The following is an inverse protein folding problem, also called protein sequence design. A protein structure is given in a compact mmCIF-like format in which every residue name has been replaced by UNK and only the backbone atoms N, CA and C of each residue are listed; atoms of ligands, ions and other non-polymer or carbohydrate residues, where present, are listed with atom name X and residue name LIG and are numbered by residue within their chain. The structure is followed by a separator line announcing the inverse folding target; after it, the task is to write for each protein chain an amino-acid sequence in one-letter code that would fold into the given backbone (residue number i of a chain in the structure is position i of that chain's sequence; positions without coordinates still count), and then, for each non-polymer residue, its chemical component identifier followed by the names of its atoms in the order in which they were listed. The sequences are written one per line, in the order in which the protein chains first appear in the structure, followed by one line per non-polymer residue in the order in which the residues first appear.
data_IF_526353200767
#
_entry.id   IF_526353200767
#
_cell.length_a   1.000
_cell.length_b   1.000
_cell.length_c   1.000
_cell.angle_alpha   90.00
_cell.angle_beta   90.00
_cell.angle_gamma   90.00
#
_symmetry.space_group_name_H-M   'P 1'
#
loop_
_entity.id
_entity.type
_entity.pdbx_description
1 polymer ?
#
# COMPACT_ATOMS: atom_id res chain seq x y z
N UNK A 1 -12.65 -26.83 -8.34
CA UNK A 1 -13.49 -25.76 -8.08
C UNK A 1 -13.18 -25.27 -6.51
N UNK A 2 -11.83 -25.07 -6.37
CA UNK A 2 -11.50 -24.34 -4.87
C UNK A 2 -11.55 -22.83 -4.81
N UNK A 3 -11.04 -21.99 -6.23
CA UNK A 3 -10.69 -20.79 -6.48
C UNK A 3 -11.72 -19.88 -5.94
N UNK A 4 -13.03 -19.76 -6.50
CA UNK A 4 -14.33 -18.85 -6.00
C UNK A 4 -14.61 -18.67 -4.75
N UNK A 5 -14.73 -20.05 -3.53
CA UNK A 5 -15.20 -19.43 -2.57
C UNK A 5 -13.99 -18.72 -1.70
N UNK A 6 -12.58 -18.94 -1.78
CA UNK A 6 -11.59 -17.90 -1.27
C UNK A 6 -11.74 -16.94 -1.56
N UNK A 7 -12.13 -16.33 -2.66
CA UNK A 7 -12.54 -14.81 -3.41
C UNK A 7 -13.43 -14.59 -2.35
N UNK A 8 -14.43 -14.95 -2.34
CA UNK A 8 -15.98 -15.03 -1.53
C UNK A 8 -16.05 -14.60 -0.14
N UNK A 9 -14.98 -15.59 0.69
CA UNK A 9 -14.46 -15.24 1.79
C UNK A 9 -14.22 -13.85 2.18
N UNK A 10 -12.88 -13.87 0.99
CA UNK A 10 -12.37 -12.44 1.33
C UNK A 10 -13.06 -11.15 1.03
N UNK A 11 -14.11 -10.95 -0.02
CA UNK A 11 -14.92 -9.85 -0.04
C UNK A 11 -15.68 -9.88 1.12
N UNK A 12 -16.53 -10.94 1.87
CA UNK A 12 -17.01 -10.19 2.98
C UNK A 12 -16.50 -10.02 3.75
N UNK A 13 -15.09 -10.54 4.57
CA UNK A 13 -14.15 -10.10 5.33
C UNK A 13 -13.91 -8.45 4.82
N UNK A 14 -13.61 -8.33 3.92
CA UNK A 14 -12.76 -6.69 3.68
C UNK A 14 -14.59 -5.55 3.81
N UNK A 15 -15.84 -6.46 3.44
CA UNK A 15 -16.69 -5.68 3.95
C UNK A 15 -17.49 -5.42 5.36
N UNK A 16 -17.39 -6.63 5.74
CA UNK A 16 -17.14 -6.53 7.37
C UNK A 16 -16.15 -5.53 8.36
N UNK A 17 -15.05 -5.55 7.79
CA UNK A 17 -13.77 -4.52 7.87
C UNK A 17 -14.23 -2.98 8.40
N UNK A 18 -15.52 -2.70 6.60
CA UNK A 18 -15.35 -1.19 6.26
C UNK A 18 -16.28 -1.44 7.37
N UNK A 19 -17.50 -2.16 7.29
CA UNK A 19 -18.48 -2.04 7.97
C UNK A 19 -18.36 -1.54 9.83
N UNK A 20 -17.39 -2.58 10.56
CA UNK A 20 -16.81 -2.24 11.36
C UNK A 20 -16.68 -0.73 11.95
N UNK A 21 -15.86 0.10 10.78
CA UNK A 21 -15.16 1.39 11.22
C UNK A 21 -13.83 1.48 11.01
N UNK A 22 -13.08 0.10 10.37
CA UNK A 22 -11.77 -0.19 9.82
C UNK A 22 -11.41 0.91 8.62
N UNK A 23 -10.26 1.34 8.35
CA UNK A 23 -9.78 2.08 7.52
C UNK A 23 -10.28 1.72 5.96
N UNK A 24 -10.50 2.77 5.20
CA UNK A 24 -10.77 2.51 3.77
C UNK A 24 -9.69 2.18 3.13
N UNK A 25 -9.14 1.43 3.19
CA UNK A 25 -7.72 1.36 1.91
C UNK A 25 -7.45 1.03 0.62
N UNK A 26 -6.85 1.37 -0.45
CA UNK A 26 -7.21 0.86 -1.80
C UNK A 26 -7.07 -0.49 -1.71
N UNK A 27 -6.40 -1.34 -1.25
CA UNK A 27 -6.47 -2.83 -1.32
C UNK A 27 -8.34 -3.46 -0.62
N UNK A 28 -8.64 -2.86 0.81
CA UNK A 28 -9.98 -3.11 0.81
C UNK A 28 -10.75 -2.78 0.24
N UNK A 29 -10.58 -1.85 -0.39
CA UNK A 29 -11.70 -1.19 -1.43
C UNK A 29 -12.05 -2.23 -2.35
N UNK A 30 -10.37 -2.59 -3.22
CA UNK A 30 -10.54 -3.18 -4.38
C UNK A 30 -11.09 -4.84 -4.60
N UNK A 31 -10.45 -5.40 -2.65
CA UNK A 31 -11.43 -6.64 -1.98
C UNK A 31 -12.36 -6.91 -2.19
N UNK A 32 -13.16 -5.69 -1.31
CA UNK A 32 -14.39 -5.69 -1.31
C UNK A 32 -15.17 -5.03 -2.79
N UNK A 33 -14.83 -4.22 -3.04
CA UNK A 33 -15.93 -4.22 -4.84
C UNK A 33 -15.21 -5.23 -5.94
N UNK A 34 -14.33 -6.13 -5.71
CA UNK A 34 -14.17 -7.25 -6.79
C UNK A 34 -13.34 -6.63 -7.83
N UNK A 35 -13.14 -5.24 -7.63
CA UNK A 35 -12.10 -4.19 -8.49
C UNK A 35 -10.52 -4.63 -8.38
N UNK A 36 -9.95 -4.36 -9.33
CA UNK A 36 -8.32 -4.38 -9.42
C UNK A 36 -7.51 -3.39 -8.47
N UNK A 37 -6.59 -3.31 -7.66
CA UNK A 37 -6.33 -2.50 -6.70
C UNK A 37 -5.74 -1.20 -7.94
N UNK A 38 -5.16 -1.46 -8.83
CA UNK A 38 -4.73 -0.78 -10.33
C UNK A 38 -5.69 0.65 -10.94
N UNK A 39 -6.95 0.03 -11.35
CA UNK A 39 -8.21 0.76 -11.18
C UNK A 39 -8.65 1.18 -10.94
N UNK A 40 -8.44 1.04 -9.26
CA UNK A 40 -9.13 1.66 -8.10
C UNK A 40 -8.01 2.80 -7.79
N UNK A 41 -6.58 2.66 -7.62
CA UNK A 41 -5.51 3.37 -7.57
C UNK A 41 -5.96 4.72 -8.58
N UNK A 42 -6.29 4.44 -9.84
CA UNK A 42 -6.14 5.32 -10.95
C UNK A 42 -7.34 5.88 -10.43
N UNK A 43 -8.55 5.92 -10.45
CA UNK A 43 -9.75 6.35 -10.09
C UNK A 43 -9.53 6.84 -8.86
N UNK A 44 -8.85 6.86 -7.44
CA UNK A 44 -8.68 7.96 -6.57
C UNK A 44 -8.18 8.87 -6.89
N UNK A 45 -6.74 8.90 -7.78
CA UNK A 45 -6.24 9.79 -8.03
C UNK A 45 -6.95 10.71 -9.06
N UNK A 46 -7.58 10.25 -9.83
CA UNK A 46 -8.45 11.06 -11.41
C UNK A 46 -9.65 11.93 -9.93
N UNK A 47 -10.08 11.32 -8.90
CA UNK A 47 -11.15 11.82 -8.23
C UNK A 47 -11.13 12.89 -6.81
N UNK A 48 -9.02 12.50 -6.57
CA UNK A 48 -8.90 13.29 -5.81
C UNK A 48 -9.06 12.62 -3.84
N UNK A 49 -9.46 11.22 -4.43
CA UNK A 49 -9.70 10.52 -2.94
C UNK A 49 -8.76 10.61 -2.19
N UNK A 50 -9.04 11.10 -0.37
CA UNK A 50 -7.84 11.36 0.83
C UNK A 50 -8.30 10.01 1.31
N UNK A 51 -7.75 9.01 0.41
CA UNK A 51 -7.29 7.53 1.16
C UNK A 51 -6.27 7.76 2.30
N UNK A 52 -6.91 7.04 3.17
CA UNK A 52 -5.48 6.41 4.24
C UNK A 52 -5.06 5.42 3.58
N UNK A 53 -3.46 5.70 3.31
CA UNK A 53 -2.36 4.78 2.46
C UNK A 53 -2.46 3.38 3.82
N UNK A 54 -2.72 2.28 3.35
CA UNK A 54 -2.73 0.59 3.27
C UNK A 54 -1.16 0.51 4.12
N UNK A 55 -0.71 1.24 5.29
CA UNK A 55 0.25 0.57 5.87
C UNK A 55 -0.14 -1.04 6.81
N UNK A 56 -0.22 -1.89 6.86
CA UNK A 56 -0.51 -3.05 7.10
C UNK A 56 -1.11 -2.55 8.63
N UNK A 57 -2.24 -2.52 8.81
CA UNK A 57 -3.06 -2.08 10.31
C UNK A 57 -1.87 -1.29 11.00
N UNK A 58 -1.74 -0.16 10.24
CA UNK A 58 -0.60 0.58 11.23
C UNK A 58 -0.21 0.07 12.46
N UNK A 59 0.57 -0.89 12.49
CA UNK A 59 1.21 -1.53 13.46
C UNK A 59 1.68 -0.62 14.24
N UNK A 60 2.53 0.63 13.50
CA UNK A 60 3.60 1.27 13.97
C UNK A 60 2.85 2.46 14.89
N UNK A 61 1.00 2.77 14.14
CA UNK A 61 0.48 4.19 15.56
C UNK A 61 -0.24 2.62 16.35
N UNK A 62 0.16 1.52 16.00
CA UNK A 62 -0.55 0.52 17.27
C UNK A 62 0.55 0.75 18.32
N UNK A 63 1.36 0.44 17.75
CA UNK A 63 3.08 0.55 19.00
C UNK A 63 3.13 1.73 19.63
N UNK A 64 2.94 3.47 18.58
CA UNK A 64 3.04 4.70 19.38
C UNK A 64 2.22 4.70 20.28
N UNK A 65 0.50 3.90 20.08
CA UNK A 65 -0.37 4.28 21.24
C UNK A 65 -0.22 3.27 22.32
N UNK A 66 0.69 2.29 21.98
CA UNK A 66 1.19 1.25 23.46
C UNK A 66 2.38 1.88 24.18
N UNK A 67 3.39 2.53 23.13
CA UNK A 67 4.25 3.19 24.03
C UNK A 67 3.74 4.68 25.03
N UNK A 68 2.56 5.18 24.11
CA UNK A 68 2.22 6.06 24.66
C UNK A 68 1.26 5.59 26.56
N UNK A 69 0.81 4.32 26.12
CA UNK A 69 0.03 3.67 27.63
C UNK A 69 1.28 3.62 28.60
N UNK A 70 2.00 3.04 27.64
CA UNK A 70 3.48 2.83 28.68
C UNK A 70 4.08 4.05 29.35
N UNK A 71 4.37 4.66 28.70
CA UNK A 71 4.84 6.25 29.10
C UNK A 71 3.96 7.31 30.18
N UNK A 72 2.49 6.58 30.05
CA UNK A 72 2.02 7.37 31.07
C UNK A 72 1.67 6.84 31.94
N UNK A 73 2.04 5.69 31.94
CA UNK A 73 1.72 4.59 33.24
C UNK A 73 3.27 4.71 34.57
N UNK A 74 3.78 5.13 33.84
CA UNK A 74 5.43 5.81 34.12
C UNK A 74 5.12 6.96 35.35
N UNK A 75 4.85 7.95 33.99
CA UNK A 75 4.43 8.94 34.49
C UNK A 75 3.49 8.83 35.93
N UNK A 76 2.54 8.09 35.44
CA UNK A 76 1.66 7.77 36.68
C UNK A 76 2.11 7.30 38.22
N UNK A 77 3.27 6.26 38.22
CA UNK A 77 4.00 5.83 38.90
C UNK A 77 5.10 6.85 39.67
N UNK A 78 5.21 7.79 38.72
CA UNK A 78 6.69 8.50 39.37
C UNK A 78 6.04 9.41 39.96
N UNK A 79 4.69 10.42 39.75
CA UNK A 79 3.98 10.79 40.54
C UNK A 79 3.30 10.74 42.15
N UNK A 80 3.12 9.06 42.06
CA UNK A 80 2.96 8.32 43.37
C UNK A 80 3.95 8.46 44.04
N UNK A 81 5.12 7.66 43.70
CA UNK A 81 6.65 7.84 44.29
C UNK A 81 6.54 9.33 45.37
N UNK A 82 6.24 10.35 44.43
CA UNK A 82 7.08 12.02 44.63
C UNK A 82 6.53 12.54 45.52
N UNK A 83 4.82 12.08 45.18
CA UNK A 83 3.52 12.46 46.91
C UNK A 83 3.65 11.55 47.83
N UNK A 84 4.94 10.41 48.04
CA UNK A 84 4.79 9.70 49.27
C UNK A 84 4.09 8.58 48.90
N UNK A 85 3.71 7.80 48.10
CA UNK A 85 2.47 6.80 47.70
C UNK A 85 3.59 5.79 47.57
N UNK A 86 3.06 4.33 48.25
CA UNK A 86 3.83 2.98 47.91
C UNK A 86 4.04 2.35 46.67
N UNK A 87 4.86 2.56 45.64
CA UNK A 87 4.70 1.79 44.42
C UNK A 87 4.65 0.44 44.28
N UNK A 88 3.76 -0.18 43.98
CA UNK A 88 3.80 -1.95 43.47
C UNK A 88 4.99 -2.41 42.69
N UNK A 89 5.48 -3.19 43.22
CA UNK A 89 6.87 -4.03 42.67
C UNK A 89 5.69 -4.63 40.86
N UNK A 90 5.13 -5.55 41.33
CA UNK A 90 4.10 -6.13 40.62
C UNK A 90 3.75 -5.32 39.39
N UNK A 91 3.60 -4.00 39.33
CA UNK A 91 3.52 -3.03 38.78
C UNK A 91 4.81 -2.71 38.16
N UNK A 92 5.80 -2.56 38.70
CA UNK A 92 7.23 -2.27 37.87
C UNK A 92 7.32 -3.39 37.42
N UNK A 93 7.38 -4.56 37.24
CA UNK A 93 7.73 -5.50 36.68
C UNK A 93 7.12 -5.88 35.32
N UNK A 94 5.50 -5.42 35.33
CA UNK A 94 4.90 -5.82 34.28
C UNK A 94 5.17 -4.26 33.43
N UNK A 95 5.26 -3.46 33.82
CA UNK A 95 5.94 -2.37 33.42
C UNK A 95 7.48 -2.64 32.01
N UNK A 96 8.10 -2.87 32.73
CA UNK A 96 9.61 -3.68 32.34
C UNK A 96 9.38 -4.81 31.26
N UNK A 97 8.08 -5.55 31.63
CA UNK A 97 7.84 -6.33 30.69
C UNK A 97 7.22 -6.52 29.51
N UNK A 98 6.39 -5.17 29.73
CA UNK A 98 5.90 -4.55 28.42
C UNK A 98 6.85 -3.30 27.52
N UNK A 99 7.58 -3.14 28.35
CA UNK A 99 8.71 -2.31 27.44
C UNK A 99 9.72 -3.09 26.23
N UNK A 100 9.83 -4.19 27.37
CA UNK A 100 10.60 -5.48 26.64
C UNK A 100 10.07 -5.72 25.63
N UNK A 101 8.66 -5.77 25.69
CA UNK A 101 8.00 -6.74 24.78
C UNK A 101 7.84 -5.29 23.05
N UNK A 102 8.06 -4.12 23.78
CA UNK A 102 7.74 -3.38 22.46
C UNK A 102 9.37 -2.99 21.78
N UNK A 103 10.15 -2.98 22.67
CA UNK A 103 11.45 -3.25 21.71
C UNK A 103 11.71 -4.07 21.04
N UNK A 104 11.03 -5.56 21.41
CA UNK A 104 11.11 -6.87 20.53
C UNK A 104 10.44 -6.57 19.24
N UNK A 105 9.33 -5.80 19.37
CA UNK A 105 8.57 -5.98 18.21
C UNK A 105 9.08 -4.65 17.30
N UNK A 106 9.63 -3.75 17.81
CA UNK A 106 10.21 -3.11 17.24
C UNK A 106 11.82 -3.55 16.02
N UNK A 107 12.29 -4.61 16.64
CA UNK A 107 13.25 -5.34 16.21
C UNK A 107 13.07 -6.28 15.20
N UNK A 108 11.86 -6.83 15.40
CA UNK A 108 11.01 -8.01 14.19
C UNK A 108 10.54 -7.03 13.23
N UNK A 109 9.79 -5.76 13.44
CA UNK A 109 9.46 -4.75 11.74
C UNK A 109 10.97 -3.91 11.43
N UNK A 110 11.88 -3.97 11.41
CA UNK A 110 12.88 -3.21 11.20
C UNK A 110 13.25 -3.87 10.23
N UNK A 111 13.58 -5.20 9.79
CA UNK A 111 13.60 -5.87 8.48
C UNK A 111 12.35 -5.73 7.55
N UNK A 112 11.20 -6.01 8.08
CA UNK A 112 10.00 -5.64 7.00
C UNK A 112 9.41 -4.50 6.59
N UNK A 113 10.00 -3.15 7.39
CA UNK A 113 10.24 -2.21 6.70
C UNK A 113 10.79 -1.80 5.46
N UNK A 114 12.13 -1.94 5.36
CA UNK A 114 13.63 -1.83 5.10
C UNK A 114 13.44 -3.34 3.46
N UNK A 115 12.59 -4.14 3.63
CA UNK A 115 12.10 -4.78 2.83
C UNK A 115 11.10 -4.26 1.76
N UNK A 116 9.74 -3.93 2.45
CA UNK A 116 8.88 -3.29 1.76
C UNK A 116 9.54 -1.90 1.40
N UNK A 117 10.50 -1.49 1.67
CA UNK A 117 10.86 0.11 1.05
C UNK A 117 11.67 -0.29 -0.31
N UNK A 118 12.28 -1.21 -0.27
CA UNK A 118 13.03 -1.89 -1.58
C UNK A 118 12.28 -2.38 -2.49
N UNK A 119 10.97 -3.22 -2.09
CA UNK A 119 9.95 -3.58 -3.10
C UNK A 119 9.24 -2.75 -3.48
N UNK A 120 8.98 -1.54 -2.80
CA UNK A 120 8.39 -0.25 -3.49
C UNK A 120 9.23 0.24 -3.86
N UNK A 121 10.79 0.99 -4.43
CA UNK A 121 11.89 1.08 -4.94
C UNK A 121 11.85 0.43 -6.40
N UNK A 122 11.83 -1.42 -6.20
CA UNK A 122 12.15 -2.31 -7.34
C UNK A 122 10.91 -1.84 -8.06
N UNK A 123 9.36 -1.90 -7.33
CA UNK A 123 8.54 -1.43 -8.58
C UNK A 123 8.32 -0.14 -9.02
N UNK A 124 8.95 0.77 -8.30
CA UNK A 124 9.25 2.10 -9.38
C UNK A 124 10.10 2.69 -10.31
N UNK A 125 11.19 1.75 -10.07
CA UNK A 125 12.42 1.00 -11.20
C UNK A 125 11.57 0.55 -12.36
N UNK A 126 10.75 -0.66 -11.77
CA UNK A 126 10.03 -1.64 -13.24
C UNK A 126 9.14 -0.57 -13.53
N UNK A 127 7.78 0.57 -13.08
CA UNK A 127 6.90 1.10 -13.93
C UNK A 127 7.58 2.14 -14.56
N UNK A 128 9.13 2.67 -14.36
CA UNK A 128 9.87 3.82 -15.21
C UNK A 128 10.22 2.66 -16.46
N UNK A 129 11.06 1.49 -16.22
CA UNK A 129 11.11 0.73 -17.22
C UNK A 129 10.34 0.64 -18.12
N UNK A 130 9.11 0.37 -17.83
CA UNK A 130 8.12 -0.39 -18.27
C UNK A 130 7.33 0.74 -19.40
N UNK A 131 7.05 1.91 -18.47
CA UNK A 131 7.07 3.13 -19.27
C UNK A 131 8.32 3.80 -20.69
N UNK A 132 9.06 3.74 -20.64
CA UNK A 132 10.31 4.22 -21.59
C UNK A 132 9.91 2.93 -22.44
N UNK A 133 9.62 1.72 -22.75
CA UNK A 133 9.40 0.62 -23.17
C UNK A 133 8.53 0.81 -24.24
N UNK A 134 7.12 1.10 -23.25
CA UNK A 134 5.90 1.52 -23.85
C UNK A 134 5.89 3.00 -24.85
N UNK A 135 6.69 3.96 -24.35
CA UNK A 135 6.88 5.10 -25.10
C UNK A 135 7.79 4.80 -26.63
N UNK A 136 8.93 3.68 -26.58
CA UNK A 136 9.20 3.32 -27.78
C UNK A 136 8.61 2.34 -28.57
N UNK A 137 7.72 1.98 -28.13
CA UNK A 137 6.52 0.81 -28.54
C UNK A 137 5.63 1.90 -29.64
N UNK A 138 5.17 2.81 -28.70
CA UNK A 138 4.65 4.09 -29.42
C UNK A 138 5.38 4.53 -30.93
N UNK A 139 6.45 5.13 -30.59
CA UNK A 139 7.27 6.24 -31.35
C UNK A 139 7.44 4.74 -32.69
N UNK A 140 7.76 3.43 -32.75
CA UNK A 140 8.04 2.85 -33.56
C UNK A 140 6.88 2.20 -34.43
N UNK A 141 5.54 2.16 -34.19
CA UNK A 141 4.57 1.95 -34.43
C UNK A 141 3.94 3.18 -35.13
N UNK A 142 4.47 4.53 -34.65
CA UNK A 142 3.78 5.44 -35.65
C UNK A 142 4.76 5.78 -36.82
N UNK A 143 6.38 5.16 -36.78
CA UNK A 143 7.32 5.14 -37.83
C UNK A 143 6.84 4.05 -38.97
N UNK A 144 6.35 2.97 -38.50
CA UNK A 144 5.25 1.86 -39.29
C UNK A 144 4.22 2.24 -40.12
N UNK A 145 3.53 3.03 -39.17
CA UNK A 145 2.30 3.84 -39.97
C UNK A 145 2.79 4.77 -40.51
N UNK A 146 3.44 5.60 -41.09
CA UNK A 146 4.01 6.73 -41.33
C UNK A 146 5.01 5.79 -42.87
N UNK A 147 5.56 4.63 -42.76
CA UNK A 147 5.90 4.17 -44.06
C UNK A 147 4.79 3.29 -44.74
N UNK A 148 3.97 2.67 -44.29
CA UNK A 148 2.91 1.95 -44.65
C UNK A 148 2.00 3.27 -45.42
N UNK A 149 1.72 4.20 -45.02
CA UNK A 149 0.98 5.05 -45.28
C UNK A 149 1.58 5.74 -46.83
N UNK A 150 3.29 6.11 -47.26
CA UNK A 150 3.90 6.80 -47.84
C UNK A 150 3.61 5.77 -48.82
N UNK A 151 3.74 3.83 -49.03
CA UNK A 151 4.11 2.69 -49.74
C UNK A 151 2.50 3.05 -50.79
N UNK A 152 1.60 3.02 -49.22
CA UNK A 152 0.03 2.99 -50.11
C UNK A 152 0.14 4.33 -51.07
N UNK A 153 0.38 5.74 -50.61
CA UNK A 153 0.27 6.82 -51.21
C UNK A 153 0.90 6.90 -53.05
N UNK A 154 2.00 6.07 -52.67
CA UNK A 154 2.92 5.78 -53.77
C UNK A 154 1.95 5.00 -55.38
N UNK A 155 1.53 3.35 -54.38
CA UNK A 155 0.60 2.65 -55.03
C UNK A 155 -0.24 3.18 -55.98
N UNK A 156 -1.03 4.29 -55.49
CA UNK A 156 -2.40 5.20 -55.54
C UNK A 156 -2.32 5.51 -57.40
N UNK A 157 -1.31 6.50 -56.77
CA UNK A 157 -0.57 7.57 -57.65
C UNK A 157 -0.08 6.81 -59.00
N UNK A 158 0.53 5.78 -58.95
CA UNK A 158 1.73 4.85 -59.84
C UNK A 158 0.18 4.37 -60.67
N UNK A 159 -1.17 4.49 -60.43
CA UNK A 159 -2.75 3.92 -60.67
C UNK A 159 -3.29 4.89 -61.67
N UNK A 160 -3.18 6.04 -61.42
CA UNK A 160 -3.81 7.10 -62.45
C UNK A 160 -3.06 7.57 -63.23
N UNK A 161 -1.97 7.66 -63.12
CA UNK A 161 -1.02 7.93 -64.63
C UNK A 161 -1.30 7.00 -65.70
N UNK A 162 -1.47 6.06 -65.55
CA UNK A 162 -1.29 4.97 -66.66
C UNK A 162 -2.60 5.00 -67.90
N UNK A 163 -3.27 6.21 -68.34
CA UNK A 163 -4.45 5.71 -68.50
C UNK A 163 -3.82 7.07 -70.10
#
# INVERSE_FOLDING_TARGET
MPEVAAGQSARLHALRILAEGGHATIERLAMASGRSVAALQRLARNEGWKLVEAGPLDVSARIRKAAGMVLGKVEELGEAAENGGSIDKGAIDGLIAMIRGLEKIGEIMRPEEAARENQIRDNEDLADTLQRIEERIVELAGELATRMAEEQLAATASTEGGV
#
